data_IF_469323316576
#
_entry.id   IF_469323316576
#
_cell.length_a   1.000
_cell.length_b   1.000
_cell.length_c   1.000
_cell.angle_alpha   90.00
_cell.angle_beta   90.00
_cell.angle_gamma   90.00
#
_symmetry.space_group_name_H-M   'P 1'
#
loop_
_entity.id
_entity.type
_entity.pdbx_description
1 polymer ?
#
# COMPACT_ATOMS: atom_id res chain seq x y z
N UNK A 1 1.59 -8.08 4.50
CA UNK A 1 0.33 -6.82 4.93
C UNK A 1 1.19 -5.74 5.70
N UNK A 2 1.19 -5.94 7.11
CA UNK A 2 1.81 -5.71 8.22
C UNK A 2 3.11 -4.60 7.68
N UNK A 3 4.13 -5.32 6.87
CA UNK A 3 5.57 -4.95 6.59
C UNK A 3 4.83 -4.22 5.50
N UNK A 4 4.33 -4.31 4.25
CA UNK A 4 3.50 -3.28 3.12
C UNK A 4 3.53 -1.67 3.75
N UNK A 5 2.49 -2.05 5.46
CA UNK A 5 2.44 -0.80 5.71
C UNK A 5 3.31 0.19 6.42
N UNK A 6 4.27 -0.10 7.23
CA UNK A 6 5.18 0.22 7.82
C UNK A 6 6.64 0.62 6.88
N UNK A 7 6.61 -0.03 5.74
CA UNK A 7 7.21 0.51 4.80
C UNK A 7 6.92 2.02 3.72
N UNK A 8 5.77 1.59 4.01
CA UNK A 8 5.33 3.17 3.50
C UNK A 8 5.10 4.35 4.57
N UNK A 9 5.54 4.03 5.91
CA UNK A 9 5.80 5.30 6.38
C UNK A 9 6.42 5.96 5.92
N UNK A 10 8.08 6.45 5.48
CA UNK A 10 8.27 7.94 4.87
C UNK A 10 7.21 9.10 3.65
N UNK A 11 6.26 8.11 3.41
CA UNK A 11 5.34 8.43 2.19
C UNK A 11 4.34 9.04 2.87
N UNK A 12 3.63 8.82 4.09
CA UNK A 12 2.80 9.09 5.31
C UNK A 12 3.03 10.02 6.25
N UNK A 13 4.42 10.26 6.35
CA UNK A 13 5.43 11.10 7.06
C UNK A 13 5.53 11.13 8.57
N UNK A 14 5.41 9.81 8.64
CA UNK A 14 6.02 8.90 9.91
C UNK A 14 7.21 8.88 10.27
N UNK A 15 8.02 8.99 11.37
CA UNK A 15 9.26 8.18 11.54
C UNK A 15 9.30 6.85 11.16
N UNK A 16 8.03 6.11 11.99
CA UNK A 16 7.95 5.10 12.02
C UNK A 16 6.60 4.20 11.96
N UNK A 17 6.38 2.79 11.30
CA UNK A 17 5.19 2.05 11.26
C UNK A 17 5.18 0.97 11.91
N UNK A 18 4.79 1.53 13.27
CA UNK A 18 5.18 0.19 14.61
C UNK A 18 4.18 -0.85 14.20
N UNK A 19 4.58 -2.02 14.16
CA UNK A 19 3.51 -3.14 15.04
C UNK A 19 3.81 -4.17 15.71
N UNK A 20 3.45 -4.07 16.84
CA UNK A 20 3.95 -4.89 18.53
C UNK A 20 4.22 -6.64 17.66
N UNK A 21 4.82 -6.79 18.54
CA UNK A 21 4.88 -8.14 18.94
C UNK A 21 3.98 -9.39 19.17
N UNK A 22 3.23 -9.96 18.88
CA UNK A 22 2.17 -10.96 18.17
C UNK A 22 2.57 -12.97 17.69
N UNK A 23 1.38 -13.22 18.24
CA UNK A 23 1.71 -14.97 17.49
C UNK A 23 1.60 -14.24 16.13
N UNK A 24 1.11 -13.95 15.47
CA UNK A 24 1.59 -13.60 13.99
C UNK A 24 2.84 -13.54 13.94
N UNK A 25 3.26 -12.46 14.11
CA UNK A 25 4.63 -12.56 14.23
C UNK A 25 5.84 -13.51 14.32
N UNK A 26 5.04 -14.76 15.31
CA UNK A 26 5.86 -16.15 15.87
C UNK A 26 5.34 -16.73 14.56
N UNK A 27 4.22 -16.90 14.22
CA UNK A 27 3.65 -17.83 12.85
C UNK A 27 4.61 -16.98 11.70
N UNK A 28 5.19 -16.10 11.47
CA UNK A 28 5.58 -15.64 10.35
C UNK A 28 7.48 -16.15 10.50
N UNK A 29 7.90 -16.09 11.73
CA UNK A 29 9.11 -16.83 12.06
C UNK A 29 9.35 -17.75 11.57
N UNK A 30 8.74 -19.07 12.10
CA UNK A 30 8.15 -20.39 11.65
C UNK A 30 8.21 -20.67 10.27
N UNK A 31 7.08 -19.51 9.49
CA UNK A 31 7.23 -19.66 8.12
C UNK A 31 8.20 -19.69 7.62
N UNK A 32 9.13 -18.63 7.85
CA UNK A 32 10.13 -18.04 7.15
C UNK A 32 11.81 -19.00 7.72
N UNK A 33 11.59 -20.31 8.72
CA UNK A 33 12.17 -20.92 8.68
C UNK A 33 13.57 -20.80 9.68
N UNK A 34 12.88 -19.68 11.07
CA UNK A 34 13.94 -19.57 11.85
C UNK A 34 13.86 -20.97 13.00
N UNK A 35 15.02 -20.93 13.55
CA UNK A 35 15.24 -21.94 14.54
C UNK A 35 14.15 -22.35 15.84
N UNK A 36 13.98 -23.01 16.09
CA UNK A 36 12.45 -23.44 17.20
C UNK A 36 13.25 -22.87 18.60
N UNK A 37 14.11 -22.92 19.18
CA UNK A 37 15.25 -22.72 20.04
C UNK A 37 14.92 -20.51 19.72
N UNK A 38 14.81 -19.94 18.84
CA UNK A 38 15.51 -18.79 18.62
C UNK A 38 14.11 -17.97 18.87
N UNK A 39 13.07 -18.79 18.34
CA UNK A 39 11.24 -18.46 18.24
C UNK A 39 10.59 -18.35 19.35
N UNK A 40 11.12 -19.20 20.53
CA UNK A 40 10.73 -19.30 21.51
C UNK A 40 11.21 -18.48 22.69
N UNK A 41 12.44 -18.56 22.02
CA UNK A 41 13.13 -17.15 22.94
C UNK A 41 12.57 -15.84 23.09
N UNK A 42 12.59 -15.62 21.26
CA UNK A 42 11.62 -14.16 20.82
C UNK A 42 10.15 -14.20 21.85
N UNK A 43 9.45 -14.55 22.14
CA UNK A 43 8.23 -15.31 22.43
C UNK A 43 8.32 -15.10 24.16
N UNK A 44 9.56 -15.60 24.83
CA UNK A 44 9.47 -15.91 26.17
C UNK A 44 10.03 -14.03 26.47
N UNK A 45 11.07 -13.74 25.27
CA UNK A 45 11.44 -12.32 26.21
C UNK A 45 11.40 -10.93 25.87
N UNK A 46 9.67 -10.97 24.60
CA UNK A 46 8.78 -10.28 24.28
C UNK A 46 7.83 -9.96 25.71
N UNK A 47 7.39 -11.51 25.88
CA UNK A 47 6.47 -11.52 27.03
C UNK A 47 6.79 -10.69 28.35
N UNK A 48 8.04 -11.41 28.59
CA UNK A 48 8.99 -10.86 30.31
C UNK A 48 9.47 -9.14 30.11
N UNK A 49 9.47 -8.90 28.88
CA UNK A 49 9.78 -7.02 28.76
C UNK A 49 8.89 -6.46 28.70
N UNK A 50 6.95 -7.12 28.54
CA UNK A 50 5.63 -6.44 28.01
C UNK A 50 5.50 -5.94 26.67
N UNK A 51 6.15 -6.33 25.96
CA UNK A 51 5.94 -5.95 24.71
C UNK A 51 5.16 -6.76 23.36
N UNK A 52 5.15 -8.24 24.19
CA UNK A 52 3.80 -9.21 23.47
C UNK A 52 2.86 -8.36 23.79
N UNK A 53 1.60 -8.37 22.32
CA UNK A 53 0.09 -8.13 22.31
C UNK A 53 -0.38 -9.29 22.23
N UNK A 54 -1.66 -9.43 22.41
CA UNK A 54 -2.25 -10.16 22.03
C UNK A 54 -4.22 -9.48 21.99
N UNK A 55 -5.48 -10.26 22.17
CA UNK A 55 -6.63 -9.73 22.11
C UNK A 55 -7.08 -9.23 23.13
N UNK A 56 -6.85 -9.56 24.39
CA UNK A 56 -6.83 -9.16 25.86
C UNK A 56 -5.95 -7.87 26.43
N UNK A 57 -4.85 -7.73 25.54
CA UNK A 57 -4.20 -6.71 26.02
C UNK A 57 -4.65 -5.50 25.86
N UNK A 58 -4.71 -4.55 26.94
CA UNK A 58 -5.30 -3.08 27.11
C UNK A 58 -4.33 -2.02 26.01
N UNK A 59 -5.51 -1.40 24.95
CA UNK A 59 -4.93 -0.51 24.17
C UNK A 59 -3.85 0.27 24.95
N UNK A 60 -2.37 0.89 24.21
CA UNK A 60 -1.97 1.72 24.44
C UNK A 60 -2.65 3.23 24.53
N UNK A 61 -1.92 4.25 25.67
CA UNK A 61 -2.18 5.71 25.81
C UNK A 61 -1.66 6.45 24.38
N UNK A 62 -2.29 6.17 23.43
CA UNK A 62 -2.34 7.21 22.01
C UNK A 62 -2.38 8.82 22.25
N UNK A 63 -1.64 9.45 21.83
CA UNK A 63 -1.74 11.43 21.95
C UNK A 63 -3.25 11.46 20.84
N UNK A 64 -3.31 11.00 20.33
CA UNK A 64 -4.34 10.62 18.59
C UNK A 64 -4.46 9.09 18.20
N UNK A 65 -6.10 9.11 18.58
CA UNK A 65 -6.55 7.51 17.93
C UNK A 65 -7.10 7.85 16.62
N UNK A 66 -6.68 7.26 15.47
CA UNK A 66 -7.40 7.20 13.78
C UNK A 66 -7.09 5.88 13.81
N UNK A 67 -9.15 5.48 13.19
CA UNK A 67 -10.08 4.38 13.06
C UNK A 67 -9.86 4.34 11.36
N UNK A 68 -9.77 3.43 10.73
CA UNK A 68 -10.07 2.87 9.67
C UNK A 68 -11.04 1.42 9.42
N UNK A 69 -12.04 1.98 9.11
CA UNK A 69 -12.80 0.31 8.70
C UNK A 69 -12.36 -0.21 7.39
N UNK A 70 -11.87 -1.86 7.77
CA UNK A 70 -11.37 -2.15 6.55
C UNK A 70 -12.47 -2.85 5.28
N UNK A 71 -13.64 -2.92 5.62
CA UNK A 71 -14.95 -3.18 4.99
C UNK A 71 -14.96 -1.77 4.18
N UNK A 72 -14.83 -0.47 4.17
CA UNK A 72 -14.88 0.71 3.41
C UNK A 72 -13.71 0.44 2.28
N UNK A 73 -12.83 -0.07 2.26
CA UNK A 73 -11.45 -0.44 1.37
C UNK A 73 -12.04 -1.05 -0.06
N UNK A 74 -11.65 0.03 -0.92
CA UNK A 74 -12.11 -0.52 -2.70
C UNK A 74 -10.36 -1.06 -2.97
N UNK A 75 -10.71 -1.46 -4.12
CA UNK A 75 -9.39 -1.58 -4.80
C UNK A 75 -9.00 -0.13 -5.68
N UNK A 76 -7.84 0.40 -5.25
CA UNK A 76 -7.26 1.60 -5.74
C UNK A 76 -6.00 1.47 -6.71
N UNK A 77 -5.85 2.88 -7.32
CA UNK A 77 -4.19 2.62 -7.68
C UNK A 77 -4.21 4.20 -7.11
N UNK A 78 -2.78 4.71 -6.90
CA UNK A 78 -2.71 6.26 -6.59
C UNK A 78 -1.54 6.82 -7.90
N UNK A 79 -1.64 7.68 -7.97
CA UNK A 79 -0.89 8.28 -9.01
C UNK A 79 -1.84 9.70 -9.55
N UNK A 80 -2.15 10.09 -11.17
CA UNK A 80 -0.67 9.90 -11.46
C UNK A 80 1.13 10.48 -11.35
N UNK A 81 0.69 11.63 -10.60
CA UNK A 81 1.90 12.22 -10.07
C UNK A 81 2.54 11.97 -8.52
N UNK A 82 1.20 11.90 -7.97
CA UNK A 82 2.07 11.64 -6.41
C UNK A 82 1.25 10.57 -5.26
N UNK A 83 2.18 9.69 -4.80
CA UNK A 83 1.90 8.20 -4.24
C UNK A 83 0.47 8.58 -3.59
N UNK A 84 0.38 9.57 -2.75
CA UNK A 84 -0.38 10.07 -1.94
C UNK A 84 -2.38 9.91 -2.66
N UNK A 85 -1.94 10.25 -3.87
CA UNK A 85 -3.39 10.56 -4.90
C UNK A 85 -3.75 9.61 -5.02
N UNK A 86 -4.58 8.54 -4.13
CA UNK A 86 -5.43 7.40 -4.25
C UNK A 86 -6.52 7.98 -5.37
N UNK A 87 -7.06 7.12 -5.96
CA UNK A 87 -8.14 6.86 -6.79
C UNK A 87 -8.74 5.61 -6.86
N UNK A 88 -10.13 5.36 -6.79
CA UNK A 88 -10.38 3.75 -6.17
C UNK A 88 -10.69 3.31 -8.01
N UNK A 89 -10.98 2.40 -8.18
CA UNK A 89 -10.12 1.56 -9.35
C UNK A 89 -11.18 2.13 -11.07
N UNK A 90 -12.75 1.82 -10.27
CA UNK A 90 -13.76 2.20 -11.07
C UNK A 90 -13.82 3.76 -11.75
N UNK A 91 -13.11 4.79 -10.59
CA UNK A 91 -12.99 6.21 -11.14
C UNK A 91 -11.91 6.33 -11.77
N UNK A 92 -11.07 6.07 -12.46
CA UNK A 92 -9.52 6.04 -12.81
C UNK A 92 -10.06 6.45 -14.40
N UNK A 93 -11.17 5.76 -15.05
CA UNK A 93 -11.36 6.38 -16.41
C UNK A 93 -11.97 8.03 -16.74
N UNK A 94 -12.74 8.18 -15.73
CA UNK A 94 -13.10 9.28 -15.08
C UNK A 94 -11.91 10.37 -14.95
N UNK A 95 -11.59 10.51 -13.99
CA UNK A 95 -10.08 11.17 -13.33
C UNK A 95 -9.22 11.39 -14.85
N UNK A 96 -8.79 10.09 -15.23
CA UNK A 96 -8.18 10.45 -16.59
C UNK A 96 -8.35 11.38 -17.56
N UNK A 97 -9.45 11.20 -18.13
CA UNK A 97 -10.38 12.21 -18.97
C UNK A 97 -10.34 13.48 -18.66
N UNK A 98 -10.58 13.54 -17.15
CA UNK A 98 -10.97 15.17 -16.36
C UNK A 98 -9.13 15.80 -16.24
N UNK A 99 -7.86 15.00 -16.17
CA UNK A 99 -6.99 15.07 -16.06
C UNK A 99 -6.18 15.42 -17.61
N UNK A 100 -6.80 15.02 -18.64
CA UNK A 100 -6.43 15.36 -19.74
C UNK A 100 -7.22 16.55 -19.98
N UNK A 101 -8.15 17.20 -19.66
CA UNK A 101 -8.57 18.67 -19.77
C UNK A 101 -7.97 19.44 -18.73
N UNK A 102 -7.48 19.15 -17.83
CA UNK A 102 -7.34 20.47 -17.07
C UNK A 102 -5.63 20.23 -16.45
N UNK A 103 -5.03 19.29 -16.43
CA UNK A 103 -3.89 19.31 -16.48
C UNK A 103 -3.00 19.08 -17.90
N UNK A 104 -2.87 18.26 -18.61
CA UNK A 104 -2.33 18.15 -19.80
C UNK A 104 -2.86 19.47 -20.97
N UNK A 105 -4.09 20.02 -20.50
CA UNK A 105 -4.81 20.30 -21.55
C UNK A 105 -4.93 20.13 -23.00
N UNK A 106 -4.89 18.69 -23.05
CA UNK A 106 -5.11 18.31 -24.19
C UNK A 106 -6.72 16.97 -24.31
N UNK A 107 -7.77 17.80 -24.31
CA UNK A 107 -8.78 17.04 -24.41
C UNK A 107 -9.40 16.71 -25.71
N UNK A 108 -9.08 17.15 -26.81
CA UNK A 108 -9.46 16.97 -27.95
C UNK A 108 -8.31 15.86 -28.51
N UNK A 109 -7.18 15.38 -27.93
CA UNK A 109 -6.65 14.10 -28.17
C UNK A 109 -6.62 13.18 -27.84
N UNK A 110 -7.21 12.96 -26.85
CA UNK A 110 -7.80 11.71 -26.01
C UNK A 110 -7.42 10.68 -26.96
N UNK A 111 -8.35 11.00 -28.22
CA UNK A 111 -8.84 9.24 -28.94
C UNK A 111 -7.73 9.26 -30.56
N UNK A 112 -6.22 10.10 -30.50
CA UNK A 112 -5.64 10.40 -31.11
C UNK A 112 -4.78 9.38 -30.70
N UNK A 113 -4.74 8.62 -32.06
CA UNK A 113 -3.66 7.31 -32.00
C UNK A 113 -2.24 7.57 -32.70
N UNK A 114 -1.25 7.02 -32.54
CA UNK A 114 0.03 7.02 -33.15
C UNK A 114 0.69 5.31 -33.49
N UNK A 115 0.59 4.99 -34.89
CA UNK A 115 0.74 3.95 -35.61
C UNK A 115 2.57 3.35 -34.87
N UNK A 116 2.79 2.28 -34.26
CA UNK A 116 4.24 1.58 -34.01
C UNK A 116 4.68 1.03 -35.52
N UNK A 117 6.15 1.69 -35.48
CA UNK A 117 6.92 1.56 -36.63
C UNK A 117 7.30 -0.17 -36.70
N UNK A 118 6.86 -0.69 -37.79
CA UNK A 118 7.50 -2.81 -37.80
C UNK A 118 6.47 -2.91 -37.13
N UNK A 119 5.31 -3.03 -36.87
CA UNK A 119 4.35 -3.11 -35.62
C UNK A 119 2.99 -3.03 -36.19
N UNK A 120 1.75 -4.33 -35.75
CA UNK A 120 0.50 -3.70 -36.42
C UNK A 120 -0.56 -3.22 -35.58
N UNK A 121 0.11 -2.41 -34.30
CA UNK A 121 -0.59 -1.96 -32.90
C UNK A 121 0.00 -0.39 -33.32
N UNK A 122 -0.81 0.33 -32.52
CA UNK A 122 -0.66 1.28 -32.30
C UNK A 122 -0.66 2.01 -31.32
N UNK A 123 -0.39 3.34 -30.97
CA UNK A 123 0.09 3.66 -29.04
C UNK A 123 -1.19 5.11 -28.84
N UNK A 124 -1.82 5.55 -28.67
CA UNK A 124 -2.70 6.56 -27.98
C UNK A 124 -2.52 7.07 -26.01
N UNK A 125 -3.14 7.98 -26.05
CA UNK A 125 -3.27 8.48 -24.54
C UNK A 125 -4.06 7.08 -23.54
N UNK A 126 -3.48 6.81 -22.54
CA UNK A 126 -3.95 6.16 -21.36
C UNK A 126 -3.32 4.78 -21.62
N UNK A 127 -2.52 4.16 -22.60
CA UNK A 127 -1.96 3.05 -23.04
C UNK A 127 -1.01 2.63 -21.67
N UNK A 128 -1.07 1.49 -21.62
CA UNK A 128 -0.31 1.08 -20.54
C UNK A 128 1.17 0.49 -21.77
N UNK A 129 2.47 1.42 -21.12
CA UNK A 129 3.57 1.25 -21.78
C UNK A 129 4.63 0.35 -21.06
N UNK A 130 4.38 0.26 -19.42
CA UNK A 130 5.39 -0.47 -18.27
C UNK A 130 3.97 -0.86 -17.71
N UNK A 131 4.19 -1.81 -17.31
CA UNK A 131 4.21 -2.86 -16.41
C UNK A 131 5.03 -3.66 -15.90
N UNK A 132 5.26 -3.38 -14.78
CA UNK A 132 6.35 -3.68 -13.82
C UNK A 132 6.37 -4.91 -12.74
#
# INVERSE_FOLDING_TARGET
DRATIGNMAPEYGATCGFFPVDAETIRYLTMSGREENRIALVEAYSKAQGMWRDAGSADPVFTDLLELDLGDVVPSMAGPKRPEGRVALQDIPAGFAKAMETEYKKAAEIWKRYAVEGTGYDLGHGDVVIAA
#
